data_IF_440025424770
#
_entry.id   IF_440025424770
#
_cell.length_a   1.000
_cell.length_b   1.000
_cell.length_c   1.000
_cell.angle_alpha   90.00
_cell.angle_beta   90.00
_cell.angle_gamma   90.00
#
_symmetry.space_group_name_H-M   'P 1'
#
loop_
_entity.id
_entity.type
_entity.pdbx_description
1 polymer ?
#
# COMPACT_ATOMS: atom_id res chain seq x y z
N UNK A 1 12.51 -4.60 -37.78
CA UNK A 1 13.24 -3.49 -36.86
C UNK A 1 12.93 -4.01 -35.57
N UNK A 2 14.09 -4.48 -34.49
CA UNK A 2 13.47 -4.38 -33.72
C UNK A 2 13.77 -3.39 -32.34
N UNK A 3 12.46 -3.30 -31.65
CA UNK A 3 12.48 -1.98 -30.83
C UNK A 3 13.60 -2.08 -29.62
N UNK A 4 14.20 -0.81 -30.13
CA UNK A 4 15.27 -0.30 -28.96
C UNK A 4 14.76 -0.46 -28.15
N UNK A 5 14.32 -1.15 -26.76
CA UNK A 5 14.38 -0.56 -25.23
C UNK A 5 15.10 0.19 -24.88
N UNK A 6 14.47 1.64 -25.02
CA UNK A 6 15.55 2.80 -24.39
C UNK A 6 15.69 2.04 -22.56
N UNK A 7 17.10 1.71 -22.79
CA UNK A 7 17.48 1.48 -21.16
C UNK A 7 17.45 2.86 -20.30
N UNK A 8 16.54 2.90 -19.27
CA UNK A 8 16.60 4.29 -18.25
C UNK A 8 18.13 3.94 -17.88
N UNK A 9 17.98 5.31 -17.84
CA UNK A 9 19.41 5.87 -16.89
C UNK A 9 19.53 5.65 -15.30
N UNK A 10 20.38 5.01 -14.77
CA UNK A 10 20.16 4.69 -13.15
C UNK A 10 19.51 6.41 -12.56
N UNK A 11 19.67 7.39 -13.00
CA UNK A 11 19.28 8.81 -12.37
C UNK A 11 17.44 8.83 -12.71
N UNK A 12 17.07 8.35 -14.06
CA UNK A 12 15.91 7.99 -14.08
C UNK A 12 14.80 7.30 -13.03
N UNK A 13 15.59 6.01 -13.51
CA UNK A 13 15.16 4.95 -12.50
C UNK A 13 15.03 5.37 -11.17
N UNK A 14 15.98 6.15 -10.43
CA UNK A 14 16.09 6.34 -9.18
C UNK A 14 14.98 7.78 -8.72
N UNK A 15 14.78 8.66 -9.77
CA UNK A 15 13.79 9.72 -9.88
C UNK A 15 12.31 9.06 -9.64
N UNK A 16 12.10 8.04 -10.58
CA UNK A 16 10.74 7.12 -10.50
C UNK A 16 10.58 6.18 -9.11
N UNK A 17 11.59 5.29 -8.48
CA UNK A 17 11.78 4.71 -7.69
C UNK A 17 11.64 5.80 -6.27
N UNK A 18 12.25 6.67 -5.91
CA UNK A 18 12.48 7.72 -5.40
C UNK A 18 11.24 8.54 -4.62
N UNK A 19 10.20 8.35 -6.15
CA UNK A 19 8.83 9.56 -5.94
C UNK A 19 8.28 8.17 -4.99
N UNK A 20 8.28 7.26 -5.35
CA UNK A 20 7.13 6.11 -4.60
C UNK A 20 7.30 6.18 -3.25
N UNK A 21 7.92 6.82 -2.23
CA UNK A 21 8.27 6.59 -0.74
C UNK A 21 8.21 8.33 -0.67
N UNK A 22 8.03 8.34 0.73
CA UNK A 22 7.54 9.68 1.24
C UNK A 22 8.68 9.86 1.77
N UNK A 23 9.65 8.21 2.53
CA UNK A 23 11.51 8.78 3.08
C UNK A 23 11.55 7.44 2.45
N UNK A 24 13.38 7.98 2.31
CA UNK A 24 14.32 7.01 2.11
C UNK A 24 15.52 6.80 2.90
N UNK A 25 16.09 5.37 3.53
CA UNK A 25 17.03 5.04 3.88
C UNK A 25 17.44 4.07 3.27
N UNK A 26 18.90 4.40 2.49
CA UNK A 26 18.99 5.72 2.27
C UNK A 26 19.29 5.81 1.02
N UNK A 27 18.64 7.45 0.72
CA UNK A 27 18.96 7.69 -1.24
C UNK A 27 20.26 7.39 -1.79
N UNK A 28 21.13 7.15 -1.26
CA UNK A 28 22.56 7.06 -1.44
C UNK A 28 22.56 5.61 -2.20
N UNK A 29 22.35 4.38 -1.49
CA UNK A 29 22.22 3.23 -1.39
C UNK A 29 21.36 2.66 -2.18
N UNK A 30 20.36 3.64 -2.27
CA UNK A 30 19.17 3.32 -3.35
C UNK A 30 19.61 3.35 -4.87
N UNK A 31 20.74 4.88 -5.06
CA UNK A 31 21.03 4.97 -6.36
C UNK A 31 22.51 3.96 -6.65
N UNK A 32 22.85 3.65 -5.84
CA UNK A 32 24.30 2.90 -5.67
C UNK A 32 24.09 1.43 -6.38
N UNK A 33 22.23 1.13 -5.36
CA UNK A 33 21.91 -0.67 -5.98
C UNK A 33 21.11 -0.65 -7.34
N UNK A 34 20.18 0.81 -7.80
CA UNK A 34 20.07 1.20 -9.27
C UNK A 34 21.34 1.08 -10.37
N UNK A 35 22.38 1.58 -9.72
CA UNK A 35 23.60 1.63 -10.62
C UNK A 35 24.02 0.20 -10.95
N UNK A 36 23.78 -0.92 -10.23
CA UNK A 36 24.74 -1.76 -9.76
C UNK A 36 24.26 -3.21 -9.98
N UNK A 37 22.53 -3.01 -9.49
CA UNK A 37 21.81 -4.27 -9.41
C UNK A 37 20.69 -4.07 -10.96
N UNK A 38 20.91 -5.19 -12.02
CA UNK A 38 19.56 -4.63 -12.97
C UNK A 38 18.20 -5.04 -12.55
N UNK A 39 18.04 -5.60 -12.32
CA UNK A 39 16.61 -6.00 -11.27
C UNK A 39 16.95 -6.16 -10.05
N UNK A 40 16.51 -4.94 -9.52
CA UNK A 40 16.36 -4.98 -7.77
C UNK A 40 15.11 -5.46 -7.14
N UNK A 41 14.51 -6.51 -6.46
CA UNK A 41 13.83 -6.82 -5.61
C UNK A 41 12.97 -6.10 -4.27
N UNK A 42 11.82 -5.74 -5.05
CA UNK A 42 11.00 -4.73 -3.88
C UNK A 42 10.29 -5.80 -3.15
N UNK A 43 9.31 -5.58 -2.15
CA UNK A 43 8.51 -6.33 -1.36
C UNK A 43 7.56 -5.34 -0.75
N UNK A 44 6.15 -5.70 -0.49
CA UNK A 44 5.16 -5.22 0.41
C UNK A 44 4.82 -6.61 0.41
N UNK A 45 3.92 -6.25 2.04
CA UNK A 45 3.43 -7.50 3.09
C UNK A 45 1.99 -6.77 3.18
N UNK A 46 0.82 -7.69 3.23
CA UNK A 46 -0.01 -7.66 2.96
C UNK A 46 -1.54 -8.99 4.09
N UNK A 47 -1.88 -8.33 5.26
CA UNK A 47 -2.93 -9.70 6.23
C UNK A 47 -3.99 -9.11 5.59
N UNK A 48 -4.23 -10.86 4.72
CA UNK A 48 -5.66 -10.71 4.33
C UNK A 48 -6.87 -10.79 5.58
N UNK A 49 -7.22 -9.25 6.08
CA UNK A 49 -7.58 -8.83 7.02
C UNK A 49 -9.52 -8.31 6.89
N UNK A 50 -9.78 -8.98 5.69
CA UNK A 50 -10.94 -8.31 4.86
C UNK A 50 -11.21 -7.67 3.67
N UNK A 51 -11.98 -6.51 3.68
CA UNK A 51 -12.08 -5.67 2.15
C UNK A 51 -10.83 -4.96 2.10
N UNK A 52 -10.75 -4.89 0.75
CA UNK A 52 -9.42 -3.93 0.78
C UNK A 52 -9.91 -2.38 0.17
N UNK A 53 -9.14 -1.79 1.06
CA UNK A 53 -9.21 0.21 0.88
C UNK A 53 -8.84 0.65 0.11
N UNK A 54 -8.63 1.58 -0.80
CA UNK A 54 -8.20 2.27 -2.46
C UNK A 54 -6.54 2.66 -1.98
N UNK A 55 -6.17 2.46 -0.63
CA UNK A 55 -4.77 2.83 -0.95
C UNK A 55 -3.94 1.52 -0.93
N UNK A 56 -4.44 0.06 -0.44
CA UNK A 56 -3.98 -0.94 -0.73
C UNK A 56 -4.43 -1.24 -2.19
N UNK A 57 -4.97 -0.95 -2.88
CA UNK A 57 -5.60 -1.22 -3.89
C UNK A 57 -5.20 -0.18 -4.79
N UNK A 58 -5.55 0.96 -5.35
CA UNK A 58 -5.32 1.96 -6.52
C UNK A 58 -3.83 2.28 -5.98
N UNK A 59 -3.78 2.90 -4.89
CA UNK A 59 -2.43 3.77 -4.43
C UNK A 59 -1.29 2.22 -4.29
N UNK A 60 -1.42 1.31 -4.11
CA UNK A 60 -0.38 0.30 -4.29
C UNK A 60 -0.21 -0.39 -5.91
N UNK A 61 -1.19 0.17 -6.69
CA UNK A 61 -1.04 -0.40 -7.91
C UNK A 61 0.02 0.66 -8.36
N UNK A 62 -0.68 2.36 -7.93
CA UNK A 62 0.45 3.35 -8.86
C UNK A 62 1.70 2.95 -8.46
N UNK A 63 2.10 2.44 -6.99
CA UNK A 63 3.39 2.34 -6.32
C UNK A 63 4.42 1.43 -7.46
N UNK A 64 3.51 0.09 -7.34
CA UNK A 64 3.97 -1.17 -7.75
C UNK A 64 4.30 -0.75 -9.79
N UNK A 65 3.19 -0.54 -10.42
CA UNK A 65 3.70 -0.17 -11.43
C UNK A 65 4.71 1.10 -12.09
N UNK A 66 5.28 1.97 -11.27
CA UNK A 66 6.05 2.73 -11.07
C UNK A 66 7.63 2.11 -10.62
N UNK A 67 7.60 1.21 -9.68
CA UNK A 67 8.88 0.58 -9.18
C UNK A 67 9.04 -0.80 -10.60
N UNK A 68 7.68 -1.22 -11.39
CA UNK A 68 8.38 -2.20 -12.31
C UNK A 68 8.60 -1.69 -13.90
N UNK A 69 8.07 -0.26 -14.18
CA UNK A 69 8.54 0.64 -15.10
C UNK A 69 10.31 0.74 -15.01
N UNK A 70 10.22 1.09 -13.76
CA UNK A 70 11.88 1.47 -13.61
C UNK A 70 12.47 0.28 -13.19
N UNK A 71 12.64 -1.09 -14.07
CA UNK A 71 13.15 -2.19 -14.11
C UNK A 71 12.93 -2.89 -12.68
N UNK A 72 12.14 -2.94 -11.60
CA UNK A 72 12.07 -3.40 -10.62
C UNK A 72 11.46 -4.63 -10.47
N UNK A 73 11.45 -6.06 -9.93
CA UNK A 73 10.79 -6.94 -9.68
C UNK A 73 10.22 -6.68 -8.20
N UNK A 74 8.46 -6.92 -8.21
CA UNK A 74 7.94 -7.13 -7.25
C UNK A 74 7.26 -8.31 -6.72
N UNK A 75 7.23 -8.32 -5.24
CA UNK A 75 6.64 -9.53 -4.55
C UNK A 75 5.61 -8.96 -3.61
N UNK A 76 4.74 -9.43 -4.37
CA UNK A 76 3.25 -9.66 -2.98
C UNK A 76 3.45 -10.18 -1.66
N UNK A 77 3.64 -9.94 -0.81
CA UNK A 77 3.71 -10.96 -0.34
C UNK A 77 2.12 -10.86 0.70
N UNK A 78 1.13 -12.27 0.86
CA UNK A 78 0.10 -12.48 1.03
C UNK A 78 0.66 -12.95 2.35
N UNK A 79 0.19 -11.85 3.25
CA UNK A 79 1.03 -12.53 4.65
C UNK A 79 -0.43 -13.34 5.48
N UNK A 80 -0.62 -14.15 4.90
CA UNK A 80 -1.53 -15.71 5.98
C UNK A 80 -1.45 -16.07 7.08
N UNK A 81 -0.58 -16.16 7.55
CA UNK A 81 0.12 -16.93 8.38
C UNK A 81 0.44 -15.79 9.86
N UNK A 82 0.82 -14.56 9.25
CA UNK A 82 0.78 -13.18 10.10
C UNK A 82 -0.60 -12.38 10.23
N UNK A 83 -1.49 -13.03 9.30
CA UNK A 83 -2.83 -12.84 9.92
C UNK A 83 -3.43 -13.39 10.88
N UNK A 84 -3.36 -14.52 10.74
CA UNK A 84 -3.63 -15.83 11.99
C UNK A 84 -2.88 -15.26 13.30
N UNK A 85 -1.66 -15.47 13.18
CA UNK A 85 -1.05 -14.72 14.29
C UNK A 85 -1.38 -13.40 14.95
N UNK A 86 -2.00 -12.32 13.83
CA UNK A 86 -2.80 -10.92 14.66
C UNK A 86 -4.39 -11.17 14.97
N UNK A 87 -4.90 -12.46 14.87
CA UNK A 87 -6.44 -13.03 15.22
C UNK A 87 -7.20 -12.32 14.34
N UNK A 88 -6.72 -12.01 12.85
CA UNK A 88 -7.91 -11.81 11.72
C UNK A 88 -8.45 -12.77 11.41
N UNK A 89 -9.69 -12.20 10.87
CA UNK A 89 -11.19 -13.62 10.64
C UNK A 89 -11.05 -14.84 12.03
N UNK A 90 -10.86 -13.95 12.94
CA UNK A 90 -10.88 -15.04 14.45
C UNK A 90 -9.77 -16.08 14.41
N UNK A 91 -8.40 -15.93 13.22
CA UNK A 91 -7.51 -16.88 13.27
C UNK A 91 -7.67 -17.93 12.49
N UNK A 92 -8.77 -17.80 11.89
CA UNK A 92 -9.73 -19.13 10.66
C UNK A 92 -8.86 -18.77 9.31
N UNK A 93 -7.94 -19.53 9.11
CA UNK A 93 -6.80 -19.64 7.94
C UNK A 93 -7.28 -19.58 6.85
N UNK A 94 -8.77 -20.74 6.87
CA UNK A 94 -9.60 -20.79 5.36
C UNK A 94 -9.82 -19.44 4.91
N UNK A 95 -10.81 -18.95 6.01
CA UNK A 95 -10.99 -17.50 5.69
C UNK A 95 -10.15 -16.06 5.19
N UNK A 96 -8.93 -16.33 5.85
CA UNK A 96 -8.09 -15.43 5.92
C UNK A 96 -6.83 -15.70 4.30
N UNK A 97 -6.92 -17.27 3.84
CA UNK A 97 -7.04 -17.08 2.41
C UNK A 97 -7.93 -16.69 1.45
N UNK A 98 -8.92 -17.14 2.23
CA UNK A 98 -10.18 -16.60 1.33
C UNK A 98 -10.02 -14.85 0.90
N UNK A 99 -9.87 -14.40 1.49
CA UNK A 99 -9.64 -12.98 1.66
C UNK A 99 -8.42 -13.08 0.82
N UNK A 100 -7.17 -13.58 0.79
CA UNK A 100 -6.16 -13.13 0.00
C UNK A 100 -6.28 -13.21 -1.45
N UNK A 101 -6.82 -14.78 -1.95
CA UNK A 101 -7.58 -14.49 -3.04
C UNK A 101 -8.14 -13.30 -3.57
N UNK A 102 -8.79 -12.94 -2.94
CA UNK A 102 -10.08 -11.88 -2.96
C UNK A 102 -9.39 -10.35 -3.54
N UNK A 103 -8.11 -10.08 -2.49
CA UNK A 103 -7.47 -9.48 -2.14
C UNK A 103 -6.48 -9.04 -4.02
N UNK A 104 -6.11 -10.70 -4.65
CA UNK A 104 -5.41 -10.71 -5.78
C UNK A 104 -5.82 -10.45 -6.87
N UNK A 105 -7.25 -10.88 -6.74
CA UNK A 105 -8.20 -10.53 -8.03
C UNK A 105 -8.67 -9.17 -7.95
N UNK A 106 -8.56 -7.93 -6.93
CA UNK A 106 -8.37 -6.64 -7.00
C UNK A 106 -7.32 -6.02 -7.73
N UNK A 107 -5.96 -6.31 -7.41
CA UNK A 107 -4.57 -6.15 -8.14
C UNK A 107 -4.79 -6.38 -9.55
N UNK A 108 -5.22 -7.63 -10.08
CA UNK A 108 -5.54 -7.77 -11.19
C UNK A 108 -6.25 -7.02 -11.63
N UNK A 109 -7.28 -6.58 -11.67
CA UNK A 109 -8.45 -6.14 -11.95
C UNK A 109 -8.69 -4.35 -11.89
N UNK A 110 -7.58 -3.88 -10.64
CA UNK A 110 -7.37 -2.77 -10.84
C UNK A 110 -6.38 -2.26 -12.15
N UNK A 111 -5.50 -3.07 -12.65
CA UNK A 111 -4.28 -2.98 -13.48
C UNK A 111 -3.11 -2.77 -13.20
N UNK A 112 -2.47 -3.70 -11.94
CA UNK A 112 -1.29 -3.72 -11.90
C UNK A 112 -0.80 -4.71 -12.96
N UNK A 113 0.27 -4.12 -13.35
CA UNK A 113 1.39 -4.81 -14.55
C UNK A 113 1.78 -5.76 -14.08
N UNK A 114 1.05 -6.85 -14.95
CA UNK A 114 1.61 -8.18 -14.14
C UNK A 114 2.24 -8.76 -15.50
N UNK A 115 2.94 -8.52 -16.68
CA UNK A 115 3.41 -8.12 -17.54
C UNK A 115 4.84 -8.43 -17.23
N UNK A 116 5.10 -9.32 -18.52
CA UNK A 116 7.03 -9.95 -17.98
C UNK A 116 7.17 -10.78 -16.62
N UNK A 117 6.05 -11.34 -15.85
CA UNK A 117 6.76 -11.64 -14.68
C UNK A 117 7.13 -10.38 -13.44
N UNK A 118 6.87 -9.83 -13.68
CA UNK A 118 7.73 -8.66 -12.87
C UNK A 118 7.07 -7.86 -11.50
N UNK A 119 5.86 -8.93 -11.70
CA UNK A 119 5.04 -8.95 -10.03
C UNK A 119 4.79 -10.42 -9.73
N UNK A 120 4.91 -10.67 -8.00
CA UNK A 120 4.77 -12.21 -8.02
C UNK A 120 3.97 -12.02 -6.58
N UNK A 121 2.82 -12.59 -6.32
CA UNK A 121 2.36 -13.07 -5.69
C UNK A 121 2.85 -14.00 -4.94
N UNK A 122 3.00 -14.26 -3.72
CA UNK A 122 3.63 -15.42 -2.69
C UNK A 122 2.70 -15.31 -1.12
N UNK A 123 2.54 -16.18 -1.08
CA UNK A 123 1.72 -16.65 0.06
C UNK A 123 2.93 -17.29 1.02
N UNK A 124 2.53 -16.34 2.37
CA UNK A 124 3.50 -16.36 3.49
C UNK A 124 3.58 -18.29 3.98
N UNK A 125 2.27 -18.65 3.76
CA UNK A 125 2.08 -20.04 4.54
C UNK A 125 3.04 -20.97 3.88
N UNK A 126 2.69 -21.10 2.43
CA UNK A 126 3.07 -22.23 1.31
C UNK A 126 4.86 -21.53 1.38
N UNK A 127 5.45 -20.31 0.45
CA UNK A 127 6.73 -20.20 0.90
C UNK A 127 7.71 -20.71 1.71
N UNK A 128 6.78 -20.16 3.25
CA UNK A 128 7.85 -20.67 4.31
C UNK A 128 7.91 -22.07 4.68
N UNK A 129 6.60 -22.92 4.37
CA UNK A 129 6.88 -24.49 4.64
C UNK A 129 7.73 -25.21 3.37
N UNK A 130 7.73 -24.66 2.29
CA UNK A 130 8.39 -24.60 1.29
C UNK A 130 10.53 -24.93 1.39
N UNK A 131 10.52 -24.01 2.74
CA UNK A 131 11.74 -23.71 2.63
C UNK A 131 11.99 -23.50 4.07
N UNK A 132 11.37 -24.17 4.84
CA UNK A 132 10.83 -23.90 6.56
C UNK A 132 12.63 -23.96 6.98
N UNK A 133 13.37 -25.24 6.39
CA UNK A 133 15.12 -24.75 6.89
C UNK A 133 15.74 -23.31 6.52
N UNK A 134 15.27 -22.61 6.03
CA UNK A 134 16.14 -21.51 6.03
C UNK A 134 15.29 -20.74 6.65
N UNK A 135 13.80 -20.42 6.95
CA UNK A 135 13.59 -19.86 7.40
C UNK A 135 13.28 -19.34 8.93
N UNK A 136 12.94 -20.78 9.49
CA UNK A 136 12.67 -20.61 10.99
C UNK A 136 14.56 -20.40 11.49
N UNK A 137 15.69 -20.73 11.21
CA UNK A 137 16.75 -20.47 12.17
C UNK A 137 17.13 -19.18 11.94
N UNK A 138 16.39 -18.00 10.84
CA UNK A 138 16.88 -16.69 10.75
C UNK A 138 15.61 -16.02 11.81
N UNK A 139 14.68 -16.50 11.79
CA UNK A 139 13.55 -15.81 12.73
C UNK A 139 14.04 -16.32 14.49
N UNK A 140 15.13 -17.35 14.75
CA UNK A 140 15.13 -17.80 15.57
C UNK A 140 16.25 -17.10 16.19
N UNK A 141 17.52 -16.63 15.40
CA UNK A 141 18.57 -15.60 15.49
C UNK A 141 18.48 -14.27 15.87
N UNK A 142 17.22 -13.94 14.75
CA UNK A 142 16.82 -12.60 14.83
C UNK A 142 16.48 -12.45 16.58
N UNK A 143 15.92 -13.33 16.67
CA UNK A 143 14.85 -13.06 18.52
C UNK A 143 15.70 -13.18 18.98
N UNK A 144 16.94 -13.99 19.40
CA UNK A 144 17.81 -14.30 20.52
C UNK A 144 18.63 -12.89 20.41
N UNK A 145 19.19 -12.12 19.03
CA UNK A 145 20.04 -11.30 19.34
C UNK A 145 19.23 -9.61 19.68
N UNK A 146 18.16 -10.15 19.84
CA UNK A 146 17.15 -9.15 19.94
C UNK A 146 16.58 -8.83 21.79
N UNK A 147 16.61 -7.98 22.47
CA UNK A 147 16.07 -7.96 23.64
C UNK A 147 14.58 -7.68 23.68
N UNK A 148 13.98 -8.06 24.61
CA UNK A 148 12.16 -8.23 24.62
C UNK A 148 11.71 -6.76 24.12
N UNK A 149 11.85 -5.81 25.00
CA UNK A 149 11.40 -3.95 24.58
C UNK A 149 11.57 -3.71 23.11
N UNK A 150 13.03 -4.12 22.56
CA UNK A 150 12.73 -3.78 21.32
C UNK A 150 12.07 -4.64 20.36
N UNK A 151 11.77 -5.90 20.12
CA UNK A 151 10.62 -6.34 19.68
C UNK A 151 9.16 -5.92 19.83
N UNK A 152 9.01 -5.23 21.44
CA UNK A 152 7.82 -4.91 21.71
C UNK A 152 7.47 -3.77 20.66
N UNK A 153 8.40 -2.95 20.57
CA UNK A 153 8.34 -1.44 20.21
C UNK A 153 7.93 -1.74 18.88
N UNK A 154 7.87 -2.87 18.28
CA UNK A 154 7.64 -3.14 17.16
C UNK A 154 6.30 -3.40 16.88
N UNK A 155 5.63 -3.50 17.86
CA UNK A 155 3.73 -3.86 17.82
C UNK A 155 3.04 -3.17 16.75
N UNK A 156 3.42 -1.86 17.12
CA UNK A 156 2.46 -0.72 15.78
C UNK A 156 2.86 -1.55 14.46
N UNK A 157 3.75 -2.17 13.71
CA UNK A 157 3.72 -3.01 12.55
C UNK A 157 2.41 -3.58 12.25
N UNK A 158 1.79 -4.32 13.43
CA UNK A 158 0.25 -5.02 13.40
C UNK A 158 -0.78 -4.51 14.04
N UNK A 159 -0.93 -2.89 13.76
CA UNK A 159 -1.72 -2.17 14.30
C UNK A 159 -1.96 -2.71 16.39
N UNK A 160 -1.01 -2.76 16.59
CA UNK A 160 -0.71 -3.04 18.28
C UNK A 160 -0.34 -2.05 19.01
N UNK A 161 -0.33 -1.18 20.35
CA UNK A 161 0.19 -1.19 21.03
C UNK A 161 1.27 -1.47 21.74
N UNK A 162 2.50 -0.48 22.54
CA UNK A 162 3.31 -1.17 23.25
C UNK A 162 2.65 -1.21 24.99
N UNK A 163 1.68 -1.31 25.16
CA UNK A 163 1.03 -1.37 26.33
C UNK A 163 -0.01 -2.60 26.17
N UNK A 164 -0.67 -2.70 25.05
CA UNK A 164 -1.54 -3.79 24.90
C UNK A 164 -0.70 -4.92 25.30
N UNK A 165 -1.99 -6.02 26.40
CA UNK A 165 -1.50 -7.31 26.75
C UNK A 165 -1.39 -8.05 25.18
N UNK A 166 -0.15 -8.70 25.09
CA UNK A 166 0.51 -9.55 23.60
C UNK A 166 0.64 -10.54 23.74
N UNK A 167 0.06 -11.64 22.92
CA UNK A 167 0.37 -12.99 23.37
C UNK A 167 2.12 -13.53 22.36
N UNK A 168 2.37 -14.12 23.06
CA UNK A 168 3.30 -15.00 22.48
C UNK A 168 3.74 -15.05 20.46
N UNK A 169 2.80 -15.25 20.02
CA UNK A 169 2.43 -15.00 18.63
C UNK A 169 2.58 -13.66 18.11
N UNK A 170 2.07 -12.95 18.78
CA UNK A 170 2.40 -11.18 18.64
C UNK A 170 3.72 -11.14 19.02
N UNK A 171 4.53 -11.27 19.54
CA UNK A 171 6.05 -11.58 19.74
C UNK A 171 6.45 -11.86 18.61
N UNK A 172 6.29 -13.15 18.42
CA UNK A 172 7.08 -13.69 17.51
C UNK A 172 7.17 -12.94 15.80
N UNK A 173 5.66 -12.56 15.71
CA UNK A 173 5.23 -11.44 14.55
C UNK A 173 6.52 -10.53 14.07
N UNK A 174 6.78 -9.73 14.55
CA UNK A 174 8.17 -8.73 14.25
C UNK A 174 9.50 -9.64 14.33
N UNK A 175 9.38 -10.61 14.85
CA UNK A 175 10.83 -11.31 14.23
C UNK A 175 10.83 -12.37 12.94
N UNK A 176 8.97 -12.44 12.65
CA UNK A 176 8.75 -13.26 11.62
C UNK A 176 9.06 -12.18 10.29
N UNK A 177 8.60 -11.04 10.38
CA UNK A 177 8.38 -10.13 9.30
C UNK A 177 10.10 -9.58 8.85
N UNK A 178 10.68 -9.29 9.92
CA UNK A 178 12.20 -8.83 9.90
C UNK A 178 12.72 -10.00 9.03
N UNK A 179 12.61 -11.08 9.69
CA UNK A 179 13.11 -12.73 8.90
C UNK A 179 12.44 -12.63 7.41
N UNK A 180 11.26 -12.32 7.01
CA UNK A 180 10.98 -11.88 5.62
C UNK A 180 11.77 -11.51 4.62
N UNK A 181 12.27 -10.18 5.29
CA UNK A 181 12.99 -9.34 4.45
C UNK A 181 14.01 -9.99 3.79
N UNK A 182 14.85 -10.73 4.41
CA UNK A 182 16.39 -11.44 3.83
C UNK A 182 15.69 -12.49 2.98
N UNK A 183 14.80 -13.59 3.94
CA UNK A 183 14.05 -14.92 2.92
C UNK A 183 13.53 -14.13 1.33
N UNK A 184 12.90 -13.16 1.34
CA UNK A 184 12.60 -12.76 -0.17
C UNK A 184 13.66 -12.20 -0.73
N UNK A 185 14.81 -12.00 0.07
CA UNK A 185 15.65 -11.44 -0.72
C UNK A 185 15.29 -10.12 -1.20
N UNK A 186 14.78 -9.43 -0.79
CA UNK A 186 14.64 -8.08 -1.26
C UNK A 186 15.62 -7.18 -1.04
N UNK A 187 15.67 -6.24 -1.95
CA UNK A 187 16.76 -5.05 -1.94
C UNK A 187 15.86 -4.04 -1.49
N UNK A 188 14.55 -3.72 -1.19
CA UNK A 188 14.07 -2.76 -1.21
C UNK A 188 13.08 -3.02 -0.43
N UNK A 189 12.46 -2.36 0.82
CA UNK A 189 11.00 -3.01 1.26
C UNK A 189 10.37 -1.44 1.15
N UNK A 190 9.33 -2.03 0.09
CA UNK A 190 8.44 -0.89 0.12
C UNK A 190 6.80 -1.00 0.86
N UNK A 191 6.74 -0.68 2.15
CA UNK A 191 5.97 -0.91 2.80
C UNK A 191 5.51 0.77 3.64
N UNK A 192 4.27 0.74 4.05
CA UNK A 192 3.91 1.83 4.79
C UNK A 192 4.86 2.44 5.89
N UNK A 193 4.67 3.87 6.18
CA UNK A 193 5.12 4.48 7.09
C UNK A 193 5.59 3.81 8.30
N UNK A 194 4.13 3.17 8.75
CA UNK A 194 3.43 2.35 9.98
C UNK A 194 4.34 0.94 9.92
N UNK A 195 5.07 1.01 9.51
CA UNK A 195 6.12 -0.46 9.07
C UNK A 195 7.53 -0.27 9.16
N UNK A 196 7.47 1.02 9.46
CA UNK A 196 9.51 1.84 9.81
C UNK A 196 10.11 1.11 10.47
N UNK A 197 9.35 0.61 12.20
CA UNK A 197 9.89 -0.13 12.89
C UNK A 197 10.65 -1.12 12.52
N UNK A 198 10.20 -2.43 11.79
CA UNK A 198 10.44 -3.52 11.58
C UNK A 198 11.59 -3.81 10.75
N UNK A 199 11.68 -2.45 9.39
CA UNK A 199 12.20 -1.86 8.13
C UNK A 199 13.57 -1.86 9.12
N UNK A 200 13.70 -0.74 9.88
CA UNK A 200 15.01 -0.09 11.13
C UNK A 200 15.80 -1.36 12.03
N UNK A 201 14.31 -2.56 12.13
CA UNK A 201 15.48 -3.61 12.65
C UNK A 201 16.14 -4.68 11.80
N UNK A 202 15.60 -4.85 10.78
CA UNK A 202 16.19 -5.43 9.68
C UNK A 202 17.83 -4.63 9.35
N UNK A 203 17.84 -3.81 9.35
CA UNK A 203 19.26 -2.93 8.98
C UNK A 203 19.96 -2.74 9.94
N UNK A 204 19.34 -3.00 11.27
CA UNK A 204 20.32 -3.38 12.55
C UNK A 204 20.61 -4.68 12.65
N UNK A 205 19.44 -5.78 12.37
CA UNK A 205 20.20 -6.82 12.18
C UNK A 205 21.44 -7.24 11.42
N UNK A 206 21.30 -6.29 10.32
CA UNK A 206 23.03 -6.37 9.56
C UNK A 206 23.46 -5.81 9.58
N UNK A 207 24.55 -5.17 10.23
CA UNK A 207 25.23 -4.39 11.49
C UNK A 207 25.51 -5.99 12.45
N UNK A 208 24.60 -6.58 12.92
CA UNK A 208 24.68 -7.35 14.43
C UNK A 208 25.31 -9.09 13.56
N UNK A 209 25.04 -8.78 12.36
CA UNK A 209 25.35 -10.10 11.08
C UNK A 209 27.00 -9.83 10.52
N UNK A 210 27.16 -8.22 10.61
CA UNK A 210 28.05 -7.88 9.77
C UNK A 210 28.13 -7.78 8.05
N UNK A 211 26.27 -7.96 7.56
CA UNK A 211 25.96 -7.67 6.39
C UNK A 211 26.23 -6.21 5.66
N UNK A 212 26.97 -6.18 4.48
CA UNK A 212 27.57 -5.00 4.28
C UNK A 212 25.89 -4.33 3.51
N UNK A 213 25.39 -5.16 2.88
CA UNK A 213 24.51 -4.87 1.84
C UNK A 213 23.12 -5.29 2.54
N UNK A 214 22.35 -4.03 3.41
CA UNK A 214 21.66 -3.70 4.20
C UNK A 214 20.07 -3.47 3.27
N UNK A 215 19.14 -3.50 2.97
CA UNK A 215 18.07 -3.35 2.58
C UNK A 215 17.66 -1.95 2.59
N UNK A 216 17.46 -1.19 1.37
CA UNK A 216 16.77 0.01 1.38
C UNK A 216 15.01 0.28 1.58
N UNK A 217 14.76 1.28 2.78
CA UNK A 217 13.88 1.20 3.05
C UNK A 217 13.19 2.60 2.67
N UNK A 218 11.77 2.18 0.98
CA UNK A 218 11.24 3.17 0.65
C UNK A 218 9.69 3.24 1.20
N UNK A 219 9.50 4.00 2.47
CA UNK A 219 8.05 3.90 3.00
C UNK A 219 7.10 5.01 2.43
N UNK A 220 6.28 4.40 1.90
CA UNK A 220 5.27 5.18 1.43
C UNK A 220 4.44 6.29 2.48
N UNK A 221 3.45 7.18 1.92
CA UNK A 221 2.88 8.05 2.64
C UNK A 221 1.29 6.91 3.29
N UNK A 222 0.73 7.88 4.09
CA UNK A 222 -0.36 6.96 4.94
C UNK A 222 -1.35 7.59 3.88
N UNK A 223 -2.19 7.33 3.34
CA UNK A 223 -3.36 8.16 2.83
C UNK A 223 -4.56 8.16 4.36
N UNK A 224 -4.77 9.03 4.49
CA UNK A 224 -5.63 9.25 6.08
C UNK A 224 -7.21 9.07 5.27
N UNK A 225 -7.86 8.63 7.08
CA UNK A 225 -9.50 8.58 6.45
C UNK A 225 -10.09 9.69 6.18
N UNK A 226 -11.63 9.52 5.63
CA UNK A 226 -12.17 10.34 4.74
C UNK A 226 -12.65 11.84 6.08
N UNK A 227 -12.35 11.45 7.44
CA UNK A 227 -13.22 11.91 8.36
C UNK A 227 -12.07 13.22 9.28
N UNK A 228 -12.06 14.05 9.98
CA UNK A 228 -11.10 14.96 10.88
C UNK A 228 -10.22 14.06 11.57
N UNK A 229 -9.04 14.58 11.80
CA UNK A 229 -8.47 13.71 12.29
C UNK A 229 -8.09 12.22 12.43
N UNK A 230 -8.40 11.81 11.17
CA UNK A 230 -7.79 10.18 10.81
C UNK A 230 -7.01 10.14 10.21
N UNK A 231 -5.53 10.16 10.54
CA UNK A 231 -4.57 9.99 10.36
C UNK A 231 -4.43 8.83 8.85
N UNK A 232 -4.73 7.82 9.17
CA UNK A 232 -5.08 6.66 8.40
C UNK A 232 -6.33 5.99 8.19
N UNK A 233 -6.93 5.44 6.83
CA UNK A 233 -7.89 4.54 7.17
C UNK A 233 -7.92 3.94 7.65
N UNK A 234 -8.93 3.00 8.16
CA UNK A 234 -9.23 2.26 9.17
C UNK A 234 -10.41 1.00 8.52
N UNK A 235 -10.06 -0.03 8.89
CA UNK A 235 -11.21 -1.28 8.07
C UNK A 235 -12.51 -1.39 9.10
N UNK A 236 -11.99 -0.50 10.83
CA UNK A 236 -13.50 -0.61 11.34
C UNK A 236 -14.50 0.32 11.35
N UNK A 237 -14.22 1.42 10.83
CA UNK A 237 -15.15 2.36 9.85
C UNK A 237 -15.14 2.40 8.80
N UNK A 238 -16.31 1.72 8.60
CA UNK A 238 -16.61 1.47 6.91
C UNK A 238 -16.98 3.13 6.15
N UNK A 239 -17.12 4.16 7.37
CA UNK A 239 -17.67 5.42 6.42
C UNK A 239 -16.40 6.45 6.20
N UNK A 240 -15.65 6.01 6.66
CA UNK A 240 -13.81 6.77 6.80
C UNK A 240 -13.13 6.28 5.64
N UNK A 241 -13.56 4.80 4.99
CA UNK A 241 -12.38 4.17 4.04
C UNK A 241 -13.53 3.96 2.39
N UNK A 242 -12.42 4.15 1.26
CA UNK A 242 -13.73 3.66 0.17
C UNK A 242 -12.58 2.24 -0.34
N UNK A 243 -13.41 1.49 0.16
CA UNK A 243 -13.13 -0.01 -0.84
C UNK A 243 -13.16 0.04 -2.12
N UNK A 244 -12.66 -1.30 -2.54
CA UNK A 244 -12.07 -1.10 -3.73
C UNK A 244 -13.23 -1.20 -4.39
N UNK A 245 -14.53 -2.32 -4.10
CA UNK A 245 -15.54 -2.62 -4.56
C UNK A 245 -17.08 -1.47 -4.40
N UNK A 246 -16.51 -0.57 -3.52
CA UNK A 246 -17.87 0.67 -3.24
C UNK A 246 -18.73 0.54 -4.36
N UNK A 247 -19.60 0.85 -4.35
CA UNK A 247 -20.85 1.35 -5.80
C UNK A 247 -20.33 2.76 -6.09
N UNK A 248 -20.90 3.17 -7.12
CA UNK A 248 -20.97 4.50 -7.08
C UNK A 248 -21.73 5.53 -6.11
N UNK A 249 -22.67 5.08 -5.77
CA UNK A 249 -23.59 5.88 -5.15
C UNK A 249 -22.62 5.74 -3.53
N UNK A 250 -21.96 4.50 -3.12
CA UNK A 250 -21.01 4.37 -1.83
C UNK A 250 -20.15 5.69 -1.97
N UNK A 251 -19.20 5.46 -3.12
CA UNK A 251 -18.34 6.47 -3.18
C UNK A 251 -18.64 7.96 -2.70
N UNK A 252 -19.76 8.30 -4.03
CA UNK A 252 -20.44 9.71 -3.89
C UNK A 252 -21.13 9.82 -2.40
N UNK A 253 -21.25 9.10 -1.75
CA UNK A 253 -21.90 9.49 -0.10
C UNK A 253 -20.80 9.33 0.47
N UNK A 254 -19.74 8.50 0.66
CA UNK A 254 -18.69 9.12 1.73
C UNK A 254 -17.91 10.29 1.21
N UNK A 255 -17.34 10.73 0.33
CA UNK A 255 -16.52 11.60 -0.64
C UNK A 255 -17.28 12.82 -0.14
N UNK A 256 -18.85 12.94 -0.31
CA UNK A 256 -19.92 14.05 0.07
C UNK A 256 -19.39 14.29 2.06
N UNK A 257 -19.97 13.15 2.58
CA UNK A 257 -19.56 13.54 3.58
C UNK A 257 -18.20 13.86 4.50
N UNK A 258 -17.02 13.64 3.53
CA UNK A 258 -15.48 13.69 3.69
C UNK A 258 -15.11 15.05 4.27
N UNK A 259 -14.22 14.83 5.54
CA UNK A 259 -13.60 16.19 5.70
C UNK A 259 -13.18 17.00 4.39
N UNK A 260 -13.19 18.70 4.11
CA UNK A 260 -12.91 19.35 3.26
C UNK A 260 -13.07 20.72 3.45
N UNK A 261 -12.71 21.00 4.32
CA UNK A 261 -12.65 22.35 5.20
C UNK A 261 -12.39 23.57 3.59
N UNK A 262 -12.85 24.82 3.53
CA UNK A 262 -12.82 25.24 2.43
C UNK A 262 -11.64 26.46 2.83
N UNK A 263 -10.68 26.36 1.39
CA UNK A 263 -9.09 27.23 2.02
C UNK A 263 -8.30 26.59 2.82
N UNK A 264 -8.69 25.44 3.55
CA UNK A 264 -7.78 24.76 4.04
C UNK A 264 -7.45 23.27 3.63
N UNK A 265 -6.18 23.46 2.88
CA UNK A 265 -4.93 22.24 2.62
C UNK A 265 -4.42 21.37 3.45
N UNK A 266 -4.13 21.77 4.42
CA UNK A 266 -3.38 20.96 5.58
C UNK A 266 -4.62 19.85 6.31
N UNK A 267 -4.32 18.95 5.97
CA UNK A 267 -5.02 17.72 7.12
C UNK A 267 -6.00 17.01 6.26
N UNK A 268 -6.50 17.97 5.19
CA UNK A 268 -8.03 17.49 4.12
C UNK A 268 -7.55 16.43 3.32
N UNK A 269 -8.35 15.38 3.78
CA UNK A 269 -8.07 14.30 2.92
C UNK A 269 -8.59 14.24 1.42
N UNK A 270 -9.62 15.12 1.38
CA UNK A 270 -10.17 15.01 -0.43
C UNK A 270 -8.77 15.82 -1.33
N UNK A 271 -8.29 16.25 -0.38
CA UNK A 271 -6.78 16.65 -1.43
C UNK A 271 -5.82 16.27 -1.42
N UNK A 272 -5.39 15.04 -0.37
CA UNK A 272 -4.66 13.99 -0.19
C UNK A 272 -5.11 12.85 -1.23
N UNK A 273 -6.28 12.71 -1.64
CA UNK A 273 -6.99 11.89 -2.88
C UNK A 273 -6.29 12.20 -3.83
N UNK A 274 -6.51 13.39 -4.05
CA UNK A 274 -6.06 14.03 -5.46
C UNK A 274 -4.61 13.98 -5.77
N UNK A 275 -3.46 14.69 -4.71
CA UNK A 275 -2.41 14.12 -4.45
C UNK A 275 -2.04 12.81 -5.05
N UNK A 276 -1.99 11.79 -4.35
CA UNK A 276 -1.48 10.74 -4.06
C UNK A 276 -2.42 9.29 -4.82
N UNK A 277 -3.74 9.25 -5.15
CA UNK A 277 -4.47 8.79 -6.39
C UNK A 277 -4.71 9.63 -8.16
N UNK A 278 -5.46 11.05 -7.49
CA UNK A 278 -6.04 11.36 -8.97
C UNK A 278 -4.62 11.43 -9.97
N UNK A 279 -3.96 12.26 -9.45
CA UNK A 279 -3.21 12.92 -10.46
C UNK A 279 -1.89 11.97 -10.49
N UNK A 280 -1.53 11.32 -9.89
CA UNK A 280 -0.80 9.99 -10.14
C UNK A 280 -1.34 8.69 -11.42
N UNK A 281 -2.73 9.10 -11.28
CA UNK A 281 -3.54 8.04 -12.19
C UNK A 281 -3.36 8.85 -13.48
N UNK A 282 -4.07 10.06 -13.70
CA UNK A 282 -4.52 10.32 -14.85
C UNK A 282 -3.51 11.47 -15.47
N UNK A 283 -2.74 12.02 -14.32
CA UNK A 283 -1.91 13.04 -14.68
C UNK A 283 -2.47 14.35 -14.80
N UNK A 284 -3.56 14.06 -14.47
CA UNK A 284 -4.85 15.64 -14.25
C UNK A 284 -5.77 15.41 -13.30
N UNK A 285 -6.34 16.28 -12.95
CA UNK A 285 -7.32 16.72 -11.98
C UNK A 285 -8.13 17.40 -13.20
N UNK A 286 -9.27 16.88 -13.68
CA UNK A 286 -10.74 17.94 -14.16
C UNK A 286 -11.40 18.43 -12.87
N UNK A 287 -11.96 19.52 -12.61
CA UNK A 287 -12.78 20.00 -12.26
C UNK A 287 -14.39 20.40 -13.40
N UNK A 288 -15.24 19.84 -13.34
CA UNK A 288 -16.66 20.35 -14.35
C UNK A 288 -17.47 21.07 -13.17
N UNK A 289 -17.98 22.39 -13.40
CA UNK A 289 -17.76 23.37 -12.58
C UNK A 289 -19.07 24.58 -13.63
N UNK A 290 -20.04 24.92 -13.10
CA UNK A 290 -20.98 26.08 -14.46
C UNK A 290 -19.87 27.26 -14.50
N UNK A 291 -20.37 28.13 -15.27
CA UNK A 291 -19.50 29.33 -15.84
C UNK A 291 -19.57 30.35 -14.64
N UNK A 292 -21.04 30.54 -14.14
CA UNK A 292 -20.97 31.26 -12.91
C UNK A 292 -19.44 31.08 -11.53
N UNK A 293 -19.37 29.61 -11.30
CA UNK A 293 -18.30 28.71 -10.65
C UNK A 293 -17.22 29.26 -11.24
N UNK A 294 -16.78 29.81 -12.13
CA UNK A 294 -15.30 29.92 -12.87
C UNK A 294 -15.07 28.86 -14.32
N UNK A 295 -15.77 27.91 -14.23
CA UNK A 295 -16.24 27.09 -15.34
C UNK A 295 -15.36 25.82 -15.96
N UNK A 296 -15.44 25.14 -16.64
CA UNK A 296 -14.60 23.95 -16.20
C UNK A 296 -13.00 24.57 -15.98
N UNK A 297 -12.62 23.80 -15.19
CA UNK A 297 -10.90 23.65 -14.88
C UNK A 297 -9.82 22.45 -14.91
N UNK A 298 -9.11 21.81 -15.38
CA UNK A 298 -8.10 21.25 -15.52
C UNK A 298 -6.75 21.45 -15.13
N UNK A 299 -6.09 20.87 -13.31
CA UNK A 299 -5.53 21.10 -13.30
C UNK A 299 -4.22 19.61 -12.96
N UNK A 300 -2.96 20.49 -13.98
CA UNK A 300 -1.81 19.00 -13.84
C UNK A 300 -0.77 19.01 -12.62
N UNK A 301 -1.03 20.01 -12.03
CA UNK A 301 -0.12 19.41 -10.58
C UNK A 301 -1.02 19.92 -9.26
N UNK A 302 -0.08 19.38 -8.38
CA UNK A 302 -1.14 19.22 -7.06
C UNK A 302 -0.99 20.99 -6.72
N UNK A 303 0.31 21.50 -7.15
CA UNK A 303 0.41 22.81 -6.65
C UNK A 303 -0.20 24.18 -7.48
N UNK A 304 -0.14 24.22 -8.30
CA UNK A 304 -1.77 24.52 -9.19
C UNK A 304 -3.21 24.63 -8.34
N UNK A 305 -3.54 23.60 -7.71
CA UNK A 305 -4.74 22.98 -7.24
C UNK A 305 -4.81 23.65 -5.90
N UNK A 306 -3.74 23.49 -5.30
CA UNK A 306 -3.53 24.22 -3.48
C UNK A 306 -3.71 26.10 -3.67
N UNK A 307 -2.94 26.43 -4.91
CA UNK A 307 -3.37 27.78 -5.02
C UNK A 307 -4.65 28.30 -5.39
N UNK A 308 -5.46 27.64 -5.94
CA UNK A 308 -6.86 27.84 -6.29
C UNK A 308 -7.64 27.78 -4.97
N UNK A 309 -7.54 26.86 -4.45
CA UNK A 309 -8.14 25.97 -3.20
C UNK A 309 -8.17 26.64 -2.10
N UNK A 310 -6.66 27.59 -2.31
CA UNK A 310 -6.36 28.10 -0.71
C UNK A 310 -7.03 29.83 -1.09
N UNK A 311 -6.88 30.25 -2.35
CA UNK A 311 -7.62 31.49 -2.39
C UNK A 311 -9.28 31.47 -2.87
N UNK A 312 -9.95 30.67 -2.36
CA UNK A 312 -11.27 29.94 -2.85
C UNK A 312 -11.65 29.80 -3.99
N UNK A 313 -11.05 30.12 -5.43
CA UNK A 313 -11.17 29.98 -6.59
C UNK A 313 -11.45 28.52 -7.11
N UNK A 314 -11.43 27.90 -6.36
CA UNK A 314 -12.17 26.22 -6.15
C UNK A 314 -12.42 25.89 -4.56
N UNK A 315 -14.05 25.99 -4.13
CA UNK A 315 -15.16 25.19 -3.70
C UNK A 315 -14.88 24.04 -3.24
N UNK A 316 -15.04 23.74 -2.24
CA UNK A 316 -15.46 22.55 -1.85
C UNK A 316 -16.59 21.54 -2.66
N UNK A 317 -17.65 22.15 -2.88
CA UNK A 317 -18.72 21.77 -3.56
C UNK A 317 -18.83 21.37 -4.97
N UNK A 318 -17.94 22.36 -5.59
CA UNK A 318 -16.82 22.07 -6.75
C UNK A 318 -16.18 20.18 -6.88
N UNK A 319 -14.95 20.36 -5.87
CA UNK A 319 -13.95 19.39 -5.99
C UNK A 319 -14.98 18.08 -5.56
N UNK A 320 -15.36 18.08 -4.69
CA UNK A 320 -15.67 16.46 -4.30
C UNK A 320 -16.74 16.15 -4.88
N UNK A 321 -17.48 16.58 -5.78
CA UNK A 321 -18.09 15.95 -7.30
C UNK A 321 -16.98 15.69 -8.00
N UNK A 322 -15.90 16.30 -8.30
CA UNK A 322 -14.85 16.06 -9.37
C UNK A 322 -14.19 14.76 -8.78
N UNK A 323 -13.85 14.69 -7.54
CA UNK A 323 -12.73 13.84 -6.98
C UNK A 323 -13.64 12.29 -7.15
N UNK A 324 -15.22 12.78 -6.81
CA UNK A 324 -16.10 11.17 -6.84
C UNK A 324 -16.03 10.61 -8.40
N UNK A 325 -16.18 11.65 -9.18
CA UNK A 325 -16.41 11.02 -10.90
C UNK A 325 -15.31 10.40 -11.28
N UNK A 326 -13.77 10.92 -10.39
CA UNK A 326 -12.65 10.66 -10.69
C UNK A 326 -12.36 8.89 -10.50
N UNK A 327 -12.59 8.99 -9.08
CA UNK A 327 -12.52 7.84 -8.33
C UNK A 327 -13.81 6.67 -8.53
N UNK A 328 -14.68 6.74 -9.21
CA UNK A 328 -15.50 6.04 -9.79
C UNK A 328 -15.24 5.61 -11.13
N UNK A 329 -14.19 6.36 -11.64
CA UNK A 329 -13.69 5.79 -13.13
C UNK A 329 -12.79 5.05 -12.75
N UNK A 330 -11.79 5.01 -11.70
CA UNK A 330 -10.88 4.25 -11.28
C UNK A 330 -11.30 3.04 -11.03
N UNK A 331 -11.95 3.12 -10.11
CA UNK A 331 -12.98 1.75 -9.48
C UNK A 331 -13.85 1.00 -10.64
N UNK A 332 -14.12 1.10 -11.34
CA UNK A 332 -14.85 1.03 -12.62
C UNK A 332 -14.48 -0.40 -13.11
N UNK A 333 -12.99 -0.59 -13.43
CA UNK A 333 -12.61 -2.29 -14.01
C UNK A 333 -12.78 -3.27 -12.82
N UNK A 334 -12.25 -3.03 -11.48
CA UNK A 334 -12.68 -3.80 -10.57
C UNK A 334 -14.40 -3.76 -10.18
N UNK A 335 -15.55 -3.56 -10.47
CA UNK A 335 -16.55 -3.28 -10.42
C UNK A 335 -17.20 -4.44 -11.36
N UNK A 336 -16.44 -4.14 -12.66
CA UNK A 336 -16.71 -4.99 -13.78
C UNK A 336 -16.08 -6.52 -13.66
N UNK A 337 -15.15 -6.78 -13.22
CA UNK A 337 -14.80 -7.31 -12.56
C UNK A 337 -15.21 -8.68 -11.77
N UNK A 338 -15.49 -8.26 -10.37
CA UNK A 338 -16.29 -9.12 -9.65
C UNK A 338 -18.00 -8.92 -10.03
N UNK A 339 -18.54 -8.48 -10.98
CA UNK A 339 -19.68 -8.27 -11.58
C UNK A 339 -19.91 -9.62 -12.69
N UNK A 340 -18.71 -9.73 -13.50
CA UNK A 340 -18.44 -10.45 -14.26
C UNK A 340 -17.69 -12.31 -14.54
N UNK A 341 -16.78 -12.16 -13.77
CA UNK A 341 -16.19 -13.10 -13.38
C UNK A 341 -16.97 -13.80 -12.18
N UNK A 342 -17.62 -15.16 -12.10
CA UNK A 342 -18.33 -16.06 -11.47
C UNK A 342 -17.29 -16.46 -9.73
N UNK A 343 -15.70 -16.58 -10.23
CA UNK A 343 -14.99 -16.92 -8.64
C UNK A 343 -14.88 -15.66 -8.40
N UNK A 344 -14.33 -14.70 -9.02
CA UNK A 344 -14.56 -12.70 -8.28
C UNK A 344 -15.48 -12.70 -7.39
N UNK A 345 -16.89 -12.89 -7.88
CA UNK A 345 -18.00 -12.60 -7.63
C UNK A 345 -18.75 -13.67 -6.25
N UNK A 346 -18.20 -14.93 -6.47
CA UNK A 346 -18.43 -15.94 -5.37
C UNK A 346 -17.33 -15.03 -3.96
N UNK A 347 -15.86 -14.78 -4.30
CA UNK A 347 -15.03 -14.20 -3.31
C UNK A 347 -15.65 -13.02 -2.91
N UNK A 348 -16.06 -12.29 -3.22
CA UNK A 348 -16.91 -11.21 -2.65
C UNK A 348 -18.07 -11.21 -1.81
N UNK A 349 -18.34 -12.64 -2.44
CA UNK A 349 -19.69 -12.82 -1.81
C UNK A 349 -19.27 -13.66 -0.01
N UNK A 350 -18.35 -14.03 -0.07
CA UNK A 350 -18.18 -14.26 0.88
C UNK A 350 -17.24 -13.52 1.75
N UNK A 351 -16.13 -12.93 1.27
CA UNK A 351 -15.57 -11.75 2.39
C UNK A 351 -16.92 -10.82 2.60
N UNK A 352 -17.36 -10.12 1.82
CA UNK A 352 -18.87 -9.39 2.43
C UNK A 352 -19.71 -10.02 3.91
N UNK A 353 -19.67 -11.51 3.82
CA UNK A 353 -20.10 -12.42 4.93
C UNK A 353 -19.33 -12.27 6.28
N UNK A 354 -18.13 -11.90 5.97
CA UNK A 354 -17.13 -12.57 7.13
C UNK A 354 -17.44 -11.05 8.03
N UNK A 355 -17.02 -11.54 9.34
CA UNK A 355 -16.99 -10.50 10.79
C UNK A 355 -15.65 -10.27 10.61
N UNK A 356 -15.50 -8.71 10.68
CA UNK A 356 -14.12 -8.25 11.27
C UNK A 356 -13.73 -8.60 11.92
N UNK A 357 -12.29 -9.37 12.57
CA UNK A 357 -12.19 -9.32 14.16
C UNK A 357 -10.69 -8.23 14.25
N UNK A 358 -9.82 -8.33 15.39
CA UNK A 358 -8.56 -7.51 15.13
C UNK A 358 -8.04 -8.51 16.41
#
# INVERSE_FOLDING_TARGET
>A
MGFVLVRMSPEERFRIVRSVGEECIQEDELLNLLTKKPQPICYDGFEPSGRMHIAQGVMKTISVNKMTSAGCKVKIWIADWFAQLNNKMDGDLKKIQTVGRYLIEIWKAVGMDLADNKVEFLWSSDEINSRAHEYWPLVMDIARRNKLPRIIRCSQIMGRSEQDELSAAQILYPCMQCADIFFLKADICQLGMDQRKVNVLAREYCDDIKRKNKPIILSHHMLPGLQQGQEKMSKSDPSSSIFMEDTEAEVNVKIKKAYCPPKIVQGNPCLEYIKYIILPWFNEFKVERSADNGGDKTFKSFDELVVDYESGDLHPGDLKPALSKSLNKILQPVRDHFNKDANAKDLLKRVKGYRITR
#
